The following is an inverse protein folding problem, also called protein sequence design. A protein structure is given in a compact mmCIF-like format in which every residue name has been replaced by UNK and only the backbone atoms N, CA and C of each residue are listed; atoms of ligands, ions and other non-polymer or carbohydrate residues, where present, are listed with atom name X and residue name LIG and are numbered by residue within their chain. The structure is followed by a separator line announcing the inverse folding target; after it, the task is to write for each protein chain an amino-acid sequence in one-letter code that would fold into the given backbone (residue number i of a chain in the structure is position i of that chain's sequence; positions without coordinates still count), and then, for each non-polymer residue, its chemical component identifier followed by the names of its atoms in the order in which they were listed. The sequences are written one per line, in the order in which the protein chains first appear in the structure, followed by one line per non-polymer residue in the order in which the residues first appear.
data_IF_405747458459
#
_entry.id   IF_405747458459
#
_cell.length_a   1.000
_cell.length_b   1.000
_cell.length_c   1.000
_cell.angle_alpha   90.00
_cell.angle_beta   90.00
_cell.angle_gamma   90.00
#
_symmetry.space_group_name_H-M   'P 1'
#
loop_
_entity.id
_entity.type
_entity.pdbx_description
1 polymer ?
#
# COMPACT_ATOMS: atom_id res chain seq x y z
N UNK A 1 -31.45 -7.39 41.16
CA UNK A 1 -30.60 -7.10 41.92
C UNK A 1 -29.33 -7.11 40.66
N UNK A 2 -29.07 -8.62 40.60
CA UNK A 2 -27.91 -9.36 39.43
C UNK A 2 -28.64 -8.60 37.76
N UNK A 3 -29.67 -8.86 37.34
CA UNK A 3 -30.02 -8.61 36.13
C UNK A 3 -29.72 -7.23 36.30
N UNK A 4 -29.95 -6.08 36.85
CA UNK A 4 -29.96 -4.31 36.78
C UNK A 4 -28.32 -4.38 36.82
N UNK A 5 -26.97 -4.83 37.44
CA UNK A 5 -25.95 -4.91 37.59
C UNK A 5 -25.54 -5.10 35.93
N UNK A 6 -26.05 -6.48 35.35
CA UNK A 6 -25.72 -6.83 34.18
C UNK A 6 -26.09 -5.74 33.32
N UNK A 7 -27.48 -5.21 33.42
CA UNK A 7 -28.04 -4.03 32.41
C UNK A 7 -27.23 -2.55 32.84
N UNK A 8 -26.45 -2.24 33.51
CA UNK A 8 -25.94 -1.28 33.61
C UNK A 8 -24.55 -1.25 32.89
N UNK A 9 -24.15 -3.17 33.19
CA UNK A 9 -22.56 -3.02 32.77
C UNK A 9 -22.80 -3.27 31.03
N UNK A 10 -24.15 -3.69 30.30
CA UNK A 10 -24.15 -3.39 28.91
C UNK A 10 -24.27 -1.95 28.84
N UNK A 11 -25.01 -1.43 29.02
CA UNK A 11 -25.23 -0.02 28.91
C UNK A 11 -24.23 0.64 28.73
N UNK A 12 -22.67 0.42 29.63
CA UNK A 12 -21.22 1.18 29.71
C UNK A 12 -20.58 0.99 28.24
N UNK A 13 -20.95 -0.86 28.07
CA UNK A 13 -20.38 -1.53 27.13
C UNK A 13 -20.85 -0.50 25.66
N UNK A 14 -21.99 -0.36 25.77
CA UNK A 14 -22.76 0.28 24.57
C UNK A 14 -22.19 1.69 24.12
N UNK A 15 -22.23 2.36 24.93
CA UNK A 15 -21.48 3.80 25.12
C UNK A 15 -19.94 3.79 25.00
N UNK A 16 -19.18 2.84 24.99
CA UNK A 16 -17.72 2.32 24.82
C UNK A 16 -17.67 2.12 23.23
N UNK A 17 -18.79 0.84 22.90
CA UNK A 17 -19.49 0.63 21.35
C UNK A 17 -19.17 2.02 20.63
N UNK A 18 -20.22 3.02 20.98
CA UNK A 18 -20.89 4.14 19.94
C UNK A 18 -19.33 5.10 20.12
N UNK A 19 -18.52 5.20 21.27
CA UNK A 19 -17.24 5.98 20.78
C UNK A 19 -16.40 5.47 20.02
N UNK A 20 -16.33 3.85 19.96
CA UNK A 20 -15.33 3.25 19.16
C UNK A 20 -15.99 3.18 17.84
N UNK A 21 -17.20 3.60 17.40
CA UNK A 21 -17.91 3.70 16.29
C UNK A 21 -17.67 4.89 15.52
N UNK A 22 -17.90 6.08 16.24
CA UNK A 22 -17.13 7.39 15.88
C UNK A 22 -15.80 7.33 15.50
N UNK A 23 -15.05 6.52 16.22
CA UNK A 23 -13.23 7.22 16.60
C UNK A 23 -13.32 6.31 14.97
N UNK A 24 -13.30 5.21 14.33
CA UNK A 24 -13.41 4.14 13.44
C UNK A 24 -14.30 4.39 12.34
N UNK A 25 -14.82 5.59 12.76
CA UNK A 25 -16.46 5.98 11.32
C UNK A 25 -15.66 5.42 9.70
N UNK A 26 -16.42 5.19 9.25
CA UNK A 26 -16.02 4.89 7.47
C UNK A 26 -15.43 5.63 7.29
N UNK A 27 -15.60 7.43 6.97
CA UNK A 27 -14.95 8.55 6.71
C UNK A 27 -13.67 8.50 7.26
N UNK A 28 -13.43 8.18 8.54
CA UNK A 28 -12.09 8.53 8.90
C UNK A 28 -11.18 7.50 9.01
N UNK A 29 -12.33 6.20 8.23
CA UNK A 29 -10.78 5.00 7.91
C UNK A 29 -10.54 5.18 6.82
N UNK A 30 -11.75 6.06 5.71
CA UNK A 30 -11.04 6.39 4.29
C UNK A 30 -10.25 7.57 4.20
N UNK A 31 -10.19 8.62 4.92
CA UNK A 31 -9.54 9.46 4.90
C UNK A 31 -7.82 8.97 5.58
N UNK A 32 -7.99 8.01 6.65
CA UNK A 32 -6.38 7.53 6.81
C UNK A 32 -5.76 6.33 5.01
N UNK A 33 -6.93 5.71 4.74
CA UNK A 33 -6.78 5.05 3.77
C UNK A 33 -5.96 5.30 2.29
N UNK A 34 -7.00 6.60 2.14
CA UNK A 34 -6.52 7.78 0.95
C UNK A 34 -5.20 8.30 1.55
N UNK A 35 -4.88 8.38 2.73
CA UNK A 35 -3.01 8.95 2.93
C UNK A 35 -2.60 7.66 3.10
N UNK A 36 -2.82 6.55 3.56
CA UNK A 36 -1.92 5.41 3.29
C UNK A 36 -1.53 5.24 1.59
N UNK A 37 -2.70 5.21 0.69
CA UNK A 37 -2.33 5.22 -0.52
C UNK A 37 -1.79 6.39 -1.27
N UNK A 38 -1.52 7.44 -0.83
CA UNK A 38 -0.88 8.61 -1.32
C UNK A 38 0.70 8.27 -0.75
N UNK A 39 1.28 7.97 0.31
CA UNK A 39 2.31 7.36 0.66
C UNK A 39 3.21 6.60 0.36
N UNK A 40 2.12 5.84 0.16
CA UNK A 40 2.80 4.06 -1.22
C UNK A 40 3.14 4.58 -2.21
N UNK A 41 2.49 5.49 -3.11
CA UNK A 41 2.54 6.06 -4.44
C UNK A 41 3.70 6.54 -4.28
N UNK A 42 3.55 7.74 -3.47
CA UNK A 42 5.26 8.47 -3.40
C UNK A 42 6.67 6.96 -3.15
N UNK A 43 5.97 6.84 -1.77
CA UNK A 43 7.71 5.67 -1.55
C UNK A 43 7.53 4.51 -2.96
N UNK A 44 6.95 3.99 -3.60
CA UNK A 44 7.55 3.58 -4.61
C UNK A 44 8.17 4.45 -5.95
N UNK A 45 7.50 5.66 -6.04
CA UNK A 45 7.69 6.89 -7.12
C UNK A 45 9.31 6.97 -7.01
N UNK A 46 9.82 7.75 -5.57
CA UNK A 46 10.80 7.80 -4.98
C UNK A 46 12.14 6.82 -5.41
N UNK A 47 11.57 5.62 -4.09
CA UNK A 47 12.14 4.74 -5.16
C UNK A 47 12.77 4.24 -6.18
N UNK A 48 11.45 4.64 -7.28
CA UNK A 48 11.99 3.88 -8.79
C UNK A 48 13.58 5.37 -9.42
N UNK A 49 12.59 6.22 -8.80
CA UNK A 49 13.54 7.58 -9.61
C UNK A 49 14.79 6.92 -8.87
N UNK A 50 15.19 6.87 -7.69
CA UNK A 50 16.60 6.67 -6.57
C UNK A 50 17.20 5.51 -7.41
N UNK A 51 16.38 4.32 -8.01
CA UNK A 51 17.19 3.52 -8.35
C UNK A 51 17.59 3.73 -10.31
N UNK A 52 17.07 4.74 -10.70
CA UNK A 52 17.17 5.23 -12.38
C UNK A 52 18.99 5.83 -12.02
N UNK A 53 18.48 6.81 -11.40
CA UNK A 53 19.51 8.09 -10.47
C UNK A 53 20.87 7.32 -10.52
N UNK A 54 21.19 5.98 -9.60
CA UNK A 54 22.16 5.20 -9.41
C UNK A 54 22.60 4.62 -10.48
N UNK A 55 21.74 4.23 -11.31
CA UNK A 55 22.08 3.21 -12.34
C UNK A 55 22.95 3.98 -13.91
N UNK A 56 22.04 5.06 -13.80
CA UNK A 56 23.12 5.92 -14.83
C UNK A 56 24.54 7.05 -13.85
N UNK A 57 24.95 6.76 -13.12
CA UNK A 57 26.37 7.10 -12.07
C UNK A 57 27.48 6.72 -12.82
N UNK A 58 27.92 5.40 -13.27
CA UNK A 58 29.06 4.91 -14.10
C UNK A 58 28.85 5.65 -15.31
N UNK A 59 28.01 5.72 -16.17
CA UNK A 59 28.02 6.52 -17.20
C UNK A 59 28.45 8.14 -17.01
N UNK A 60 27.79 8.79 -15.95
CA UNK A 60 27.95 9.88 -16.30
C UNK A 60 29.48 9.97 -15.43
N UNK A 61 30.23 9.08 -14.21
CA UNK A 61 31.39 9.41 -14.24
C UNK A 61 32.53 9.26 -15.58
N UNK A 62 31.76 8.22 -16.43
CA UNK A 62 32.74 7.79 -17.78
C UNK A 62 32.80 9.34 -18.71
N UNK A 63 31.52 9.59 -18.39
CA UNK A 63 31.68 11.14 -19.27
C UNK A 63 32.86 12.40 -18.58
N UNK A 64 33.10 12.20 -17.31
CA UNK A 64 33.88 13.06 -16.78
C UNK A 64 35.22 12.49 -16.74
N UNK A 65 35.44 11.21 -16.64
CA UNK A 65 36.63 10.44 -16.77
C UNK A 65 37.01 10.77 -18.72
N UNK A 66 36.45 11.07 -19.57
CA UNK A 66 36.49 11.22 -20.82
C UNK A 66 37.05 12.65 -21.21
N UNK A 67 36.10 13.47 -20.54
CA UNK A 67 36.21 14.97 -20.60
C UNK A 67 38.47 15.19 -19.32
N UNK A 68 38.26 14.65 -18.62
CA UNK A 68 39.46 14.75 -17.66
C UNK A 68 40.66 14.20 -19.27
N UNK A 69 40.45 13.11 -19.61
CA UNK A 69 41.44 12.66 -20.77
C UNK A 69 41.45 13.13 -21.77
N UNK A 70 40.92 14.12 -22.64
CA UNK A 70 40.77 15.50 -23.75
C UNK A 70 41.55 16.66 -22.85
N UNK A 71 41.41 16.74 -21.87
CA UNK A 71 42.41 18.01 -21.27
C UNK A 71 43.58 17.77 -21.10
N UNK A 72 43.52 16.64 -20.31
CA UNK A 72 45.31 15.82 -19.84
C UNK A 72 45.52 15.56 -21.21
N UNK A 73 45.42 15.76 -22.20
CA UNK A 73 46.09 15.88 -23.71
C UNK A 73 46.10 16.71 -24.46
N UNK A 74 45.18 17.91 -23.65
CA UNK A 74 45.30 19.46 -24.59
C UNK A 74 46.65 20.07 -23.27
N UNK A 75 46.44 20.27 -22.16
CA UNK A 75 48.04 20.37 -21.40
C UNK A 75 49.12 19.78 -21.94
N UNK A 76 49.15 18.49 -22.65
CA UNK A 76 50.73 17.94 -22.76
C UNK A 76 50.51 18.65 -24.13
N UNK A 77 49.77 18.76 -25.15
CA UNK A 77 50.32 19.36 -26.16
C UNK A 77 50.72 20.90 -26.34
N UNK A 78 50.19 21.57 -25.38
CA UNK A 78 50.37 23.22 -25.17
C UNK A 78 51.98 23.04 -24.28
N UNK A 79 52.33 22.38 -23.48
CA UNK A 79 53.44 22.08 -22.74
C UNK A 79 54.74 21.33 -23.54
N UNK A 80 54.09 21.06 -24.45
CA UNK A 80 55.25 20.25 -25.79
C UNK A 80 55.26 21.33 -26.78
N UNK A 81 54.28 22.42 -26.71
CA UNK A 81 54.71 23.53 -28.17
C UNK A 81 55.48 24.53 -27.30
N UNK A 82 55.34 24.83 -26.21
CA UNK A 82 55.94 25.40 -25.35
C UNK A 82 57.21 25.09 -25.14
N UNK A 83 57.61 23.56 -24.70
CA UNK A 83 58.53 22.95 -24.90
C UNK A 83 59.55 23.46 -25.88
N UNK A 84 58.81 23.29 -27.43
CA UNK A 84 59.77 23.80 -28.67
C UNK A 84 59.65 25.34 -29.08
N UNK A 85 58.70 26.35 -28.15
CA UNK A 85 59.23 27.50 -27.94
C UNK A 85 60.23 27.85 -27.20
N UNK A 86 60.79 27.43 -26.22
CA UNK A 86 62.13 27.48 -25.65
C UNK A 86 63.30 27.37 -26.16
N UNK A 87 63.32 26.04 -27.26
CA UNK A 87 64.58 26.18 -27.76
C UNK A 87 64.93 26.88 -28.85
N UNK A 88 64.13 28.10 -28.81
CA UNK A 88 64.31 29.23 -30.41
C UNK A 88 65.72 29.72 -29.99
N UNK A 89 66.02 30.06 -31.21
CA UNK A 89 67.60 30.79 -31.17
C UNK A 89 67.29 32.30 -32.05
N UNK A 90 68.25 32.58 -32.33
CA UNK A 90 69.03 34.12 -33.14
C UNK A 90 69.00 33.38 -34.78
N UNK A 91 69.02 32.26 -34.80
CA UNK A 91 68.87 31.60 -36.28
C UNK A 91 67.55 31.10 -37.02
N UNK A 92 66.86 31.17 -35.92
CA UNK A 92 65.44 30.29 -36.16
C UNK A 92 64.72 31.37 -37.17
N UNK A 93 63.98 30.76 -38.14
CA UNK A 93 63.22 32.14 -38.88
C UNK A 93 62.23 32.65 -38.47
N UNK A 94 61.98 33.66 -38.72
CA UNK A 94 60.67 34.54 -37.83
C UNK A 94 59.29 33.96 -38.30
N UNK A 95 59.28 33.39 -39.16
CA UNK A 95 58.11 32.64 -39.74
C UNK A 95 57.87 31.54 -38.62
N UNK A 96 58.81 30.62 -38.47
CA UNK A 96 58.84 29.27 -37.89
C UNK A 96 58.58 30.13 -36.27
N UNK A 97 59.00 31.07 -35.59
CA UNK A 97 58.65 31.57 -34.68
C UNK A 97 56.93 31.72 -34.35
N UNK A 98 56.31 32.64 -35.17
CA UNK A 98 54.77 33.36 -35.73
C UNK A 98 54.28 31.87 -35.82
N UNK A 99 54.52 30.83 -36.61
CA UNK A 99 53.82 29.64 -36.46
C UNK A 99 53.57 28.65 -35.11
N UNK A 100 54.47 28.80 -34.38
CA UNK A 100 54.83 28.46 -33.25
C UNK A 100 53.76 28.82 -32.22
N UNK A 101 54.24 29.91 -32.23
CA UNK A 101 53.42 31.30 -31.56
C UNK A 101 51.57 30.98 -31.77
N UNK A 102 51.18 31.02 -32.54
CA UNK A 102 50.15 30.60 -33.12
C UNK A 102 49.53 29.46 -32.78
N UNK A 103 50.29 28.40 -32.92
CA UNK A 103 49.88 26.92 -32.86
C UNK A 103 49.68 27.07 -30.97
N UNK A 104 50.33 27.65 -29.90
CA UNK A 104 50.29 27.83 -28.70
C UNK A 104 48.87 28.15 -28.52
N UNK A 105 48.84 29.31 -28.98
CA UNK A 105 47.60 30.08 -29.10
C UNK A 105 46.19 29.65 -29.45
N UNK A 106 46.53 28.43 -30.32
CA UNK A 106 45.37 27.50 -30.75
C UNK A 106 45.22 26.51 -29.83
N UNK A 107 46.60 26.10 -29.18
CA UNK A 107 46.41 25.11 -27.50
C UNK A 107 45.82 25.56 -26.54
N UNK A 108 46.04 26.49 -26.30
CA UNK A 108 45.28 27.30 -25.12
C UNK A 108 44.04 27.09 -25.03
N UNK A 109 43.19 27.69 -26.35
CA UNK A 109 42.55 28.29 -26.60
C UNK A 109 41.57 27.02 -26.78
N UNK A 110 42.08 25.20 -26.87
CA UNK A 110 41.68 24.28 -26.61
C UNK A 110 41.82 23.20 -25.24
N UNK A 111 42.57 24.20 -23.98
CA UNK A 111 42.06 24.20 -22.62
C UNK A 111 41.32 24.39 -22.51
N UNK A 112 41.03 25.72 -22.24
CA UNK A 112 40.04 26.72 -21.88
C UNK A 112 38.54 25.71 -22.38
N UNK A 113 38.64 25.34 -23.61
CA UNK A 113 37.04 24.42 -23.78
C UNK A 113 37.03 23.47 -23.75
N UNK A 114 37.91 22.62 -23.08
CA UNK A 114 38.64 21.28 -22.02
C UNK A 114 37.95 21.44 -21.15
N UNK A 115 38.48 22.45 -20.61
CA UNK A 115 38.15 22.75 -18.89
C UNK A 115 36.54 23.33 -18.52
N UNK A 116 35.87 23.64 -19.42
CA UNK A 116 34.58 24.19 -19.23
C UNK A 116 33.46 22.97 -19.64
N UNK A 117 34.11 22.12 -20.70
CA UNK A 117 33.50 20.61 -20.71
C UNK A 117 33.71 19.75 -19.41
N UNK A 118 34.91 19.76 -18.95
CA UNK A 118 35.46 18.52 -17.71
C UNK A 118 34.41 19.02 -16.62
N UNK A 119 34.48 20.71 -16.36
CA UNK A 119 33.32 21.32 -15.17
C UNK A 119 31.83 21.01 -15.28
N UNK A 120 31.77 21.30 -16.49
CA UNK A 120 29.97 20.99 -17.10
C UNK A 120 29.85 19.26 -16.35
N UNK A 121 30.45 18.32 -16.67
CA UNK A 121 30.66 16.68 -16.80
C UNK A 121 30.56 17.03 -15.05
N UNK A 122 31.26 17.46 -14.41
CA UNK A 122 31.40 17.40 -12.69
C UNK A 122 30.01 18.26 -11.97
N UNK A 123 29.80 19.46 -12.59
CA UNK A 123 28.56 19.70 -11.81
C UNK A 123 27.62 19.10 -12.01
N UNK A 124 27.47 18.21 -13.50
CA UNK A 124 26.00 17.16 -13.83
C UNK A 124 26.02 16.01 -13.17
N UNK A 125 27.39 15.78 -12.66
CA UNK A 125 27.60 13.80 -12.29
C UNK A 125 27.33 14.68 -10.83
N UNK A 126 27.64 15.35 -10.26
CA UNK A 126 26.95 15.77 -8.79
C UNK A 126 25.84 16.29 -8.39
N UNK A 127 25.46 17.14 -9.50
CA UNK A 127 23.75 17.46 -9.14
C UNK A 127 22.53 15.61 -9.85
N UNK A 128 23.79 15.29 -9.91
CA UNK A 128 22.93 13.62 -10.50
C UNK A 128 23.10 12.97 -8.75
N UNK A 129 24.19 13.03 -8.76
CA UNK A 129 24.12 12.04 -6.45
C UNK A 129 23.11 13.26 -6.04
N UNK A 130 22.95 14.31 -5.93
CA UNK A 130 22.38 15.34 -5.15
C UNK A 130 20.54 14.84 -5.39
N UNK A 131 20.20 14.65 -6.53
CA UNK A 131 18.80 14.11 -6.30
C UNK A 131 18.64 12.65 -6.23
N UNK A 132 19.90 12.25 -6.13
CA UNK A 132 19.47 10.31 -5.48
C UNK A 132 19.42 10.63 -3.89
N UNK A 133 20.54 11.53 -3.33
CA UNK A 133 20.03 11.61 -1.99
C UNK A 133 18.58 12.06 -1.66
N UNK A 134 17.92 13.06 -2.37
CA UNK A 134 17.21 13.92 -2.66
C UNK A 134 16.08 12.57 -2.21
N UNK A 135 15.71 11.83 -3.68
CA UNK A 135 14.85 10.51 -3.67
C UNK A 135 15.11 9.56 -2.34
N UNK A 136 16.05 9.79 -2.05
CA UNK A 136 16.24 8.33 -0.97
C UNK A 136 15.52 8.85 0.63
N UNK A 137 16.13 10.54 0.71
CA UNK A 137 15.24 10.99 1.98
C UNK A 137 13.92 11.21 1.55
N UNK A 138 13.01 11.33 0.69
CA UNK A 138 11.96 10.73 0.65
C UNK A 138 11.32 9.53 0.78
N UNK A 139 12.02 8.76 0.09
CA UNK A 139 11.38 7.30 0.19
C UNK A 139 11.76 6.85 1.52
N UNK A 140 12.68 7.34 2.87
CA UNK A 140 12.26 7.13 4.14
C UNK A 140 11.54 8.21 4.68
N UNK A 141 11.31 9.44 4.21
CA UNK A 141 9.95 10.22 4.58
C UNK A 141 8.82 9.47 4.89
N UNK A 142 8.44 9.15 3.35
CA UNK A 142 6.91 8.85 2.65
C UNK A 142 6.75 7.16 3.55
N UNK A 143 8.04 6.73 3.60
CA UNK A 143 7.73 5.40 4.72
C UNK A 143 7.64 5.64 6.24
N UNK A 144 8.06 6.14 6.69
CA UNK A 144 7.77 7.27 8.21
C UNK A 144 6.10 7.22 8.30
N UNK A 145 5.27 7.86 7.09
CA UNK A 145 4.65 8.19 7.37
C UNK A 145 3.47 7.34 6.53
N UNK A 146 3.91 6.35 5.97
CA UNK A 146 2.68 5.03 5.85
C UNK A 146 2.90 4.33 6.69
N UNK A 147 3.74 3.99 7.11
CA UNK A 147 4.11 3.10 8.70
C UNK A 147 3.29 3.72 9.57
N UNK A 148 3.14 4.59 10.04
CA UNK A 148 2.24 5.90 11.16
C UNK A 148 0.84 5.57 10.81
N UNK A 149 0.36 6.10 9.44
CA UNK A 149 -0.82 5.69 9.19
C UNK A 149 -1.38 4.68 9.28
N UNK A 150 -0.78 3.56 9.11
CA UNK A 150 -1.16 2.05 8.81
C UNK A 150 -1.30 2.07 9.91
N UNK A 151 -0.57 1.90 11.18
CA UNK A 151 -0.62 1.58 12.55
C UNK A 151 -1.93 2.67 13.40
N UNK A 152 -2.22 3.30 12.93
CA UNK A 152 -3.38 4.64 13.28
C UNK A 152 -4.61 3.40 13.03
N UNK A 153 -4.92 3.57 11.69
CA UNK A 153 -6.17 2.61 11.17
C UNK A 153 -6.18 0.93 12.22
N UNK A 154 -4.83 0.72 11.94
CA UNK A 154 -4.93 -0.75 12.51
C UNK A 154 -5.08 -0.89 14.15
N UNK A 155 -5.10 0.45 14.70
CA UNK A 155 -5.46 0.80 16.19
C UNK A 155 -6.54 1.03 16.17
N UNK A 156 -7.80 1.96 15.60
CA UNK A 156 -8.87 2.25 15.75
C UNK A 156 -9.72 0.92 14.94
N UNK A 157 -9.15 0.46 14.19
CA UNK A 157 -10.37 -0.79 13.39
C UNK A 157 -10.05 -2.23 14.97
N UNK A 158 -8.87 -2.33 15.34
CA UNK A 158 -8.86 -3.03 17.17
C UNK A 158 -9.60 -2.79 18.30
N UNK A 159 -8.88 -1.55 18.42
CA UNK A 159 -10.23 -0.61 19.34
C UNK A 159 -12.02 -0.72 19.35
N UNK A 160 -12.70 -0.68 17.81
CA UNK A 160 -14.13 -0.94 17.33
C UNK A 160 -13.82 -2.38 17.81
N UNK A 161 -13.01 -3.30 17.17
CA UNK A 161 -13.32 -4.55 17.41
C UNK A 161 -13.30 -5.10 19.24
N UNK A 162 -12.17 -4.21 19.65
CA UNK A 162 -12.51 -4.77 21.11
C UNK A 162 -14.04 -4.19 21.81
N UNK A 163 -14.87 -3.59 21.71
CA UNK A 163 -15.49 -2.71 22.02
C UNK A 163 -16.82 -3.51 21.34
N UNK A 164 -16.60 -3.82 20.22
CA UNK A 164 -17.73 -5.00 20.18
C UNK A 164 -17.78 -6.31 20.57
N UNK A 165 -16.50 -6.85 20.79
CA UNK A 165 -16.62 -8.13 21.87
C UNK A 165 -17.36 -7.70 23.36
N UNK A 166 -16.31 -6.38 23.59
CA UNK A 166 -17.29 -5.92 25.20
C UNK A 166 -18.42 -6.23 25.32
N UNK A 167 -19.57 -5.34 24.29
CA UNK A 167 -20.55 -5.24 24.19
C UNK A 167 -22.00 -6.27 24.24
N UNK A 168 -21.10 -7.20 23.38
CA UNK A 168 -21.93 -8.69 22.77
C UNK A 168 -21.64 -9.65 23.97
N UNK A 169 -20.35 -9.85 24.71
CA UNK A 169 -20.55 -10.46 26.14
C UNK A 169 -21.28 -9.64 27.63
N UNK A 170 -21.50 -8.25 27.36
CA UNK A 170 -22.23 -7.84 28.55
C UNK A 170 -23.85 -8.01 27.53
N UNK A 171 -24.10 -8.12 26.34
CA UNK A 171 -25.51 -8.53 26.33
C UNK A 171 -25.80 -9.40 26.48
N UNK A 172 -24.67 -10.81 26.79
CA UNK A 172 -24.58 -12.08 27.05
C UNK A 172 -25.23 -12.30 28.40
N UNK A 173 -24.14 -11.52 29.41
CA UNK A 173 -24.25 -11.39 30.59
C UNK A 173 -25.50 -10.70 30.74
N UNK A 174 -26.13 -10.06 30.63
CA UNK A 174 -27.52 -9.31 31.06
C UNK A 174 -28.85 -10.41 30.55
N UNK A 175 -28.86 -10.79 29.57
CA UNK A 175 -29.73 -12.06 29.05
C UNK A 175 -29.69 -13.58 30.32
N UNK A 176 -28.71 -13.91 30.25
CA UNK A 176 -28.00 -14.57 31.75
C UNK A 176 -28.99 -14.76 32.53
N UNK A 177 -28.51 -13.43 33.04
CA UNK A 177 -28.89 -12.63 34.48
C UNK A 177 -30.43 -12.23 34.42
N UNK A 178 -31.27 -12.31 33.19
CA UNK A 178 -32.70 -12.08 33.50
C UNK A 178 -33.07 -13.22 33.22
N UNK A 179 -32.69 -14.51 32.40
CA UNK A 179 -33.12 -15.74 32.51
C UNK A 179 -32.85 -16.47 33.72
N UNK A 180 -32.16 -16.30 34.86
CA UNK A 180 -31.92 -16.33 35.68
C UNK A 180 -32.89 -16.19 37.31
N UNK A 181 -33.36 -14.74 36.74
CA UNK A 181 -34.17 -13.47 37.59
C UNK A 181 -35.61 -14.32 37.08
N UNK A 182 -35.79 -14.68 36.19
CA UNK A 182 -37.27 -14.90 35.31
C UNK A 182 -37.90 -16.69 36.01
N UNK A 183 -36.26 -17.26 36.11
CA UNK A 183 -36.46 -18.63 36.74
C UNK A 183 -36.58 -18.01 38.21
N UNK A 184 -36.17 -17.48 39.63
CA UNK A 184 -36.31 -17.36 40.23
C UNK A 184 -37.40 -16.74 40.61
N UNK A 185 -38.26 -15.95 39.76
CA UNK A 185 -39.83 -15.48 39.62
C UNK A 185 -40.88 -16.39 39.67
N UNK A 186 -40.30 -17.62 39.11
CA UNK A 186 -41.40 -19.05 38.59
C UNK A 186 -41.80 -19.81 40.14
N UNK A 187 -42.74 -20.12 39.96
CA UNK A 187 -43.31 -20.69 41.29
C UNK A 187 -43.03 -22.46 41.27
N UNK A 188 -42.28 -22.98 42.08
CA UNK A 188 -42.23 -24.27 41.65
C UNK A 188 -43.26 -25.17 42.14
N UNK A 189 -43.70 -25.39 40.96
CA UNK A 189 -44.80 -26.46 41.80
C UNK A 189 -44.75 -28.19 41.97
N UNK A 190 -43.88 -27.97 42.95
CA UNK A 190 -43.48 -29.07 43.77
C UNK A 190 -44.65 -30.08 44.06
N UNK A 191 -44.79 -31.81 42.85
CA UNK A 191 -45.86 -32.45 42.96
C UNK A 191 -46.18 -32.75 44.16
N UNK A 192 -47.63 -32.86 45.09
CA UNK A 192 -47.24 -33.06 45.87
C UNK A 192 -47.66 -34.83 46.23
N UNK A 193 -46.52 -34.83 46.64
CA UNK A 193 -46.47 -36.53 47.01
C UNK A 193 -47.65 -37.65 47.90
N UNK A 194 -48.65 -37.70 46.84
CA UNK A 194 -49.59 -38.43 47.47
C UNK A 194 -49.70 -39.42 48.54
N UNK A 195 -50.40 -39.53 49.61
CA UNK A 195 -49.94 -40.39 50.98
C UNK A 195 -51.14 -40.76 50.92
N UNK A 196 -51.88 -42.17 51.45
CA UNK A 196 -52.34 -43.13 50.55
C UNK A 196 -53.86 -43.34 52.19
N UNK A 197 -55.11 -42.97 52.13
CA UNK A 197 -56.22 -43.57 52.62
C UNK A 197 -57.46 -43.52 51.85
N UNK A 198 -58.10 -44.18 51.60
CA UNK A 198 -60.02 -44.19 51.15
C UNK A 198 -60.67 -45.13 52.39
N UNK A 199 -61.65 -44.48 52.71
CA UNK A 199 -62.81 -45.48 53.63
C UNK A 199 -64.02 -44.69 53.37
N UNK A 200 -65.23 -45.22 53.47
CA UNK A 200 -65.63 -46.60 53.05
C UNK A 200 -67.46 -46.66 52.60
N UNK A 201 -67.94 -47.97 52.49
CA UNK A 201 -69.37 -48.11 52.34
C UNK A 201 -70.19 -47.71 50.56
N UNK A 202 -70.70 -48.77 49.96
CA UNK A 202 -71.69 -49.50 49.66
C UNK A 202 -73.34 -49.19 49.58
N UNK A 203 -74.23 -49.81 49.05
CA UNK A 203 -73.75 -51.16 48.26
C UNK A 203 -74.74 -50.78 46.74
N UNK A 204 -75.24 -51.53 46.31
CA UNK A 204 -74.93 -52.28 44.72
C UNK A 204 -75.97 -52.57 44.01
N UNK A 205 -75.59 -52.70 42.84
CA UNK A 205 -76.20 -53.81 41.56
C UNK A 205 -75.27 -54.48 40.43
N UNK A 206 -75.57 -55.43 40.07
CA UNK A 206 -74.77 -56.40 38.70
C UNK A 206 -75.16 -55.51 37.16
N UNK A 207 -74.78 -55.90 36.13
CA UNK A 207 -74.28 -57.42 35.46
C UNK A 207 -73.39 -57.32 34.27
N UNK A 208 -72.49 -57.76 33.89
CA UNK A 208 -72.01 -58.82 32.54
C UNK A 208 -70.57 -58.04 32.29
N UNK A 209 -70.01 -58.80 31.64
CA UNK A 209 -68.49 -58.93 30.61
C UNK A 209 -68.70 -59.58 29.44
N UNK A 210 -67.74 -59.88 28.53
CA UNK A 210 -66.46 -59.63 28.45
C UNK A 210 -65.85 -58.88 27.23
N UNK A 211 -64.54 -58.69 27.37
CA UNK A 211 -63.64 -58.74 25.92
C UNK A 211 -63.55 -57.46 24.96
N UNK A 212 -62.61 -56.86 24.33
CA UNK A 212 -61.00 -57.77 24.39
C UNK A 212 -60.49 -56.81 23.94
N UNK A 213 -58.72 -57.73 23.74
CA UNK A 213 -57.62 -56.55 23.73
C UNK A 213 -57.42 -57.33 22.12
N UNK A 214 -55.98 -57.02 21.31
CA UNK A 214 -54.99 -56.21 21.76
C UNK A 214 -54.46 -55.11 20.64
N UNK A 215 -53.07 -54.77 20.67
CA UNK A 215 -52.49 -53.80 20.37
C UNK A 215 -51.69 -54.23 19.12
N UNK A 216 -51.22 -53.83 17.69
CA UNK A 216 -49.75 -53.88 16.87
C UNK A 216 -49.36 -52.72 16.20
N UNK A 217 -48.36 -52.15 15.68
CA UNK A 217 -47.23 -52.83 16.23
C UNK A 217 -45.88 -51.93 14.59
N UNK A 218 -45.13 -51.61 14.94
CA UNK A 218 -43.62 -51.42 14.42
C UNK A 218 -43.54 -51.27 12.76
N UNK A 219 -42.50 -50.69 12.73
CA UNK A 219 -41.61 -50.59 11.49
C UNK A 219 -41.49 -49.66 10.04
N UNK A 220 -40.54 -49.37 9.63
CA UNK A 220 -39.17 -49.35 9.61
C UNK A 220 -38.53 -48.59 8.33
N UNK A 221 -37.76 -47.63 8.85
CA UNK A 221 -36.52 -47.65 7.55
C UNK A 221 -35.17 -48.13 7.10
N UNK A 222 -34.72 -48.17 6.45
CA UNK A 222 -33.91 -46.93 5.68
C UNK A 222 -33.48 -47.08 4.23
N UNK A 223 -33.01 -45.90 3.69
CA UNK A 223 -31.79 -46.14 2.59
C UNK A 223 -32.37 -46.15 1.02
N UNK A 224 -31.70 -45.74 0.20
CA UNK A 224 -30.47 -46.18 -1.00
C UNK A 224 -29.72 -45.32 -1.53
N UNK A 225 -28.87 -45.23 -2.27
CA UNK A 225 -28.02 -44.30 -2.95
C UNK A 225 -27.41 -44.53 -4.28
N UNK A 226 -26.59 -44.04 -5.03
CA UNK A 226 -25.85 -43.75 -6.16
C UNK A 226 -26.07 -44.21 -7.81
N UNK A 227 -26.14 -42.97 -8.18
CA UNK A 227 -25.05 -42.37 -9.48
C UNK A 227 -25.82 -42.76 -10.87
N UNK A 228 -25.72 -42.18 -11.57
CA UNK A 228 -25.52 -42.25 -13.12
C UNK A 228 -26.53 -43.02 -14.38
N UNK A 229 -26.50 -42.60 -15.18
CA UNK A 229 -26.09 -41.14 -16.33
C UNK A 229 -27.00 -41.31 -17.20
N UNK A 230 -27.18 -40.43 -19.17
CA UNK A 230 -26.48 -39.40 -19.68
C UNK A 230 -27.04 -38.62 -20.05
N UNK A 231 -26.63 -37.86 -20.81
CA UNK A 231 -26.88 -36.86 -22.57
C UNK A 231 -28.67 -36.71 -22.83
N UNK A 232 -28.45 -35.24 -23.19
CA UNK A 232 -28.86 -34.63 -24.09
C UNK A 232 -29.60 -33.07 -24.69
N UNK A 233 -28.88 -32.45 -25.39
CA UNK A 233 -30.31 -31.45 -25.70
C UNK A 233 -29.68 -29.36 -25.19
N UNK A 234 -28.76 -29.20 -26.14
CA UNK A 234 -28.20 -28.12 -26.04
C UNK A 234 -28.20 -26.74 -25.17
N UNK A 235 -27.37 -25.38 -25.42
CA UNK A 235 -26.48 -25.44 -24.54
C UNK A 235 -27.33 -23.50 -24.02
N UNK A 236 -26.00 -23.73 -22.26
CA UNK A 236 -26.87 -22.40 -21.76
C UNK A 236 -25.58 -22.02 -20.55
N UNK A 237 -24.69 -21.30 -21.19
CA UNK A 237 -23.90 -20.04 -20.17
C UNK A 237 -22.58 -20.66 -19.52
N UNK A 238 -21.79 -19.77 -19.05
CA UNK A 238 -20.62 -19.99 -18.11
C UNK A 238 -19.51 -21.27 -18.80
N UNK A 239 -18.81 -21.39 -19.06
CA UNK A 239 -17.10 -21.73 -19.45
C UNK A 239 -16.48 -20.58 -18.17
N UNK A 240 -16.31 -21.15 -17.06
CA UNK A 240 -14.89 -20.75 -16.77
C UNK A 240 -13.80 -21.07 -16.60
N UNK A 241 -12.86 -19.98 -17.87
CA UNK A 241 -11.80 -20.56 -18.11
C UNK A 241 -10.68 -19.31 -17.20
N UNK A 242 -10.26 -19.37 -16.43
CA UNK A 242 -9.37 -18.69 -15.59
C UNK A 242 -8.09 -18.31 -16.76
N UNK A 243 -8.33 -17.00 -17.51
CA UNK A 243 -7.83 -16.30 -18.11
C UNK A 243 -6.47 -15.40 -17.48
N UNK A 244 -5.21 -15.46 -17.83
CA UNK A 244 -4.62 -14.48 -17.14
C UNK A 244 -4.13 -13.28 -18.84
N UNK A 245 -4.67 -12.21 -18.19
CA UNK A 245 -4.44 -10.62 -19.08
C UNK A 245 -3.81 -9.89 -18.39
N UNK A 246 -2.59 -9.58 -18.71
CA UNK A 246 -2.17 -8.36 -18.61
C UNK A 246 -3.01 -7.04 -19.19
N UNK A 247 -2.92 -6.28 -17.95
CA UNK A 247 -3.27 -4.60 -19.15
C UNK A 247 -3.48 -3.40 -17.79
N UNK A 248 -2.21 -2.76 -18.03
CA UNK A 248 -2.13 -1.23 -17.17
C UNK A 248 -1.02 -0.52 -18.33
N UNK A 249 -1.05 -0.87 -19.43
CA UNK A 249 -0.16 0.40 -20.11
C UNK A 249 -0.82 0.06 -21.68
N UNK A 250 -1.82 1.34 -22.02
CA UNK A 250 -2.03 2.19 -22.70
C UNK A 250 -2.53 3.67 -22.45
N UNK A 251 -2.45 4.64 -22.29
CA UNK A 251 -2.38 5.79 -21.82
C UNK A 251 -1.21 6.54 -21.98
N UNK A 252 -0.31 6.79 -22.73
CA UNK A 252 -0.34 8.22 -23.61
C UNK A 252 -0.12 9.83 -22.65
N UNK A 253 1.06 9.93 -22.12
CA UNK A 253 2.29 10.78 -23.00
C UNK A 253 1.57 11.96 -23.16
N UNK A 254 1.84 12.70 -21.95
CA UNK A 254 2.84 14.31 -22.77
C UNK A 254 2.83 14.85 -21.13
N UNK A 255 4.41 14.69 -20.91
CA UNK A 255 4.98 15.66 -19.35
C UNK A 255 6.31 15.86 -19.52
N UNK A 256 6.73 16.19 -20.59
CA UNK A 256 8.17 16.29 -21.08
C UNK A 256 8.75 17.41 -21.76
N UNK A 257 7.74 18.58 -21.18
CA UNK A 257 8.53 19.99 -22.26
C UNK A 257 8.21 20.94 -20.63
N UNK A 258 9.36 21.34 -19.61
CA UNK A 258 9.40 21.50 -18.38
C UNK A 258 10.78 22.56 -17.96
N UNK A 259 11.40 22.59 -18.84
CA UNK A 259 13.31 23.16 -18.03
C UNK A 259 13.91 23.75 -19.69
N UNK A 260 13.79 24.97 -19.80
CA UNK A 260 14.67 26.02 -19.91
C UNK A 260 14.74 25.80 -21.77
N UNK A 261 14.07 27.13 -22.52
CA UNK A 261 14.82 27.91 -23.58
C UNK A 261 14.65 29.37 -23.25
N UNK A 262 15.75 29.74 -23.57
CA UNK A 262 15.59 30.89 -23.64
C UNK A 262 15.54 32.30 -24.43
N UNK A 263 15.08 33.51 -23.57
CA UNK A 263 14.64 34.53 -24.56
C UNK A 263 15.49 35.63 -25.77
N UNK A 264 16.10 34.63 -26.76
CA UNK A 264 17.15 35.57 -27.17
C UNK A 264 16.60 36.52 -27.84
N UNK A 265 16.35 37.25 -27.48
CA UNK A 265 15.66 39.07 -28.42
C UNK A 265 16.81 39.04 -29.63
N UNK A 266 16.34 39.14 -30.52
CA UNK A 266 17.27 39.63 -31.97
C UNK A 266 16.39 40.34 -32.58
N UNK A 267 17.03 41.83 -32.52
CA UNK A 267 16.61 42.65 -33.73
C UNK A 267 15.66 42.86 -34.76
N UNK A 268 14.46 42.97 -34.81
CA UNK A 268 14.16 44.13 -36.25
C UNK A 268 13.53 45.17 -35.92
N UNK A 269 14.83 46.44 -36.02
CA UNK A 269 14.68 47.44 -36.72
C UNK A 269 13.73 47.72 -37.88
N UNK A 270 12.66 48.70 -38.19
CA UNK A 270 12.34 48.77 -39.09
C UNK A 270 11.71 50.73 -39.47
N UNK A 271 12.61 51.25 -39.90
CA UNK A 271 12.06 52.33 -40.57
C UNK A 271 10.80 53.09 -41.40
N UNK A 272 10.10 53.69 -40.63
CA UNK A 272 9.09 54.78 -42.10
C UNK A 272 8.93 55.98 -41.47
N UNK A 273 9.59 57.17 -41.73
CA UNK A 273 9.19 58.54 -41.75
C UNK A 273 8.80 59.06 -40.14
#
# INVERSE_FOLDING_TARGET
AAKEKAYAAMQEALKNLEAAKDAASPEKIAEIDTKIAIFQENYDTNLAQAAIYKESLPTMQANVDAAQAECDKAHNRTRALEAELNKIDYTTPAETIRQLQEAITEAIMQEDFCEDKLEHCRMRLESHKSLINFFESEVEFNKTHLDGETAKRDALLDDLKRAQIAYDDACKAYEEAKAAADKAASPEITQPTETTKPSSSAQPAETAQPASSPATGKGATPSSTKQANASSGKPGKLANTGDTAPSAIALAAVAAAGLGITATATRRIKNSK
#
